data_IF_338863637068
#
_entry.id   IF_338863637068
#
_cell.length_a   1.000
_cell.length_b   1.000
_cell.length_c   1.000
_cell.angle_alpha   90.00
_cell.angle_beta   90.00
_cell.angle_gamma   90.00
#
_symmetry.space_group_name_H-M   'P 1'
#
loop_
_entity.id
_entity.type
_entity.pdbx_description
1 polymer ?
#
# COMPACT_ATOMS: atom_id res chain seq x y z
N UNK A 1 12.40 -10.89 -0.17
CA UNK A 1 12.05 -9.99 0.15
C UNK A 1 11.31 -9.28 -0.73
N UNK A 2 10.59 -9.46 -1.08
CA UNK A 2 9.76 -9.55 -2.45
C UNK A 2 8.51 -9.49 -2.33
N UNK A 3 7.20 -8.86 -3.28
CA UNK A 3 6.32 -9.78 -4.05
C UNK A 3 6.13 -9.38 -5.20
N UNK A 4 5.51 -10.75 -5.75
CA UNK A 4 5.73 -10.51 -7.33
C UNK A 4 3.87 -10.70 -7.71
N UNK A 5 3.05 -10.03 -8.51
CA UNK A 5 1.98 -9.97 -9.03
C UNK A 5 2.62 -10.37 -10.65
N UNK A 6 1.97 -11.18 -11.08
CA UNK A 6 1.34 -11.33 -12.88
C UNK A 6 0.78 -12.63 -12.84
N UNK A 7 1.23 -13.17 -14.56
CA UNK A 7 0.26 -13.93 -14.56
C UNK A 7 -0.04 -15.64 -13.85
N UNK A 8 0.94 -16.24 -13.55
CA UNK A 8 0.76 -16.86 -12.63
C UNK A 8 0.11 -16.76 -11.08
N UNK A 9 -0.14 -15.45 -10.72
CA UNK A 9 -0.15 -15.08 -9.65
C UNK A 9 -1.02 -13.02 -9.75
N UNK A 10 -2.31 -13.46 -9.96
CA UNK A 10 -2.36 -11.87 -10.58
C UNK A 10 -3.00 -10.64 -9.43
N UNK A 11 -2.87 -9.43 -9.49
CA UNK A 11 -2.67 -8.69 -8.55
C UNK A 11 -4.30 -8.71 -7.84
N UNK A 12 -4.42 -9.27 -6.46
CA UNK A 12 -5.22 -9.32 -5.80
C UNK A 12 -6.22 -8.04 -5.81
N UNK A 13 -7.39 -8.23 -6.29
CA UNK A 13 -8.31 -7.12 -6.11
C UNK A 13 -9.31 -7.63 -5.27
N UNK A 14 -10.31 -6.66 -4.11
CA UNK A 14 -11.18 -6.95 -3.70
C UNK A 14 -12.59 -5.76 -3.61
N UNK A 15 -13.38 -6.39 -3.21
CA UNK A 15 -14.77 -5.17 -3.24
C UNK A 15 -14.90 -4.17 -1.85
N UNK A 16 -14.98 -3.07 -3.10
CA UNK A 16 -15.12 -2.00 -1.84
C UNK A 16 -15.93 -1.75 -1.21
N UNK A 17 -16.36 -1.49 0.21
CA UNK A 17 -17.02 -1.64 0.82
C UNK A 17 -17.98 -0.29 1.33
N UNK A 18 -19.06 -0.04 0.30
CA UNK A 18 -20.02 0.88 -0.05
C UNK A 18 -21.14 0.56 1.34
N UNK A 19 -21.32 1.69 2.08
CA UNK A 19 -22.79 1.82 3.23
C UNK A 19 -23.75 2.10 2.16
N UNK A 20 -24.94 1.42 2.38
CA UNK A 20 -26.02 1.38 2.09
C UNK A 20 -26.74 0.45 0.75
N UNK A 21 -25.74 0.10 0.46
CA UNK A 21 -25.52 -0.96 -1.17
C UNK A 21 -25.53 -2.57 -0.50
N UNK A 22 -26.53 -2.70 -0.81
CA UNK A 22 -26.90 -4.70 -0.60
C UNK A 22 -25.82 -5.64 -0.87
N UNK A 23 -24.65 -5.66 -0.40
CA UNK A 23 -23.53 -5.95 -0.42
C UNK A 23 -23.15 -6.94 1.60
N UNK A 24 -23.78 -7.99 1.01
CA UNK A 24 -23.56 -9.22 2.33
C UNK A 24 -22.36 -8.48 2.78
N UNK A 25 -21.70 -8.72 4.45
CA UNK A 25 -20.26 -8.52 4.72
C UNK A 25 -19.39 -9.80 4.24
N UNK A 26 -19.97 -10.84 3.74
CA UNK A 26 -19.21 -11.94 3.93
C UNK A 26 -18.77 -11.73 2.00
N UNK A 27 -19.57 -10.83 1.43
CA UNK A 27 -18.94 -10.85 0.10
C UNK A 27 -18.25 -9.92 -0.29
N UNK A 28 -17.84 -9.02 0.67
CA UNK A 28 -17.12 -7.72 1.19
C UNK A 28 -15.54 -8.06 1.68
N UNK A 29 -15.82 -9.65 1.42
CA UNK A 29 -14.45 -9.94 2.46
C UNK A 29 -13.80 -10.90 1.41
N UNK A 30 -14.96 -11.53 0.28
CA UNK A 30 -14.25 -12.76 -0.40
C UNK A 30 -13.40 -11.75 -2.20
N UNK A 31 -13.04 -12.66 -2.46
CA UNK A 31 -12.56 -12.38 -4.03
C UNK A 31 -13.49 -12.21 -4.49
N UNK A 32 -13.66 -10.75 -6.00
CA UNK A 32 -14.42 -11.03 -6.34
C UNK A 32 -14.76 -12.11 -7.23
N UNK A 33 -15.81 -12.77 -7.23
CA UNK A 33 -15.58 -14.32 -8.71
C UNK A 33 -15.75 -13.46 -10.10
N UNK A 34 -14.35 -14.74 -10.82
CA UNK A 34 -14.29 -14.28 -11.93
C UNK A 34 -15.85 -13.50 -13.00
N UNK A 35 -16.59 -14.38 -12.68
CA UNK A 35 -17.99 -13.85 -13.33
C UNK A 35 -18.87 -12.75 -12.43
N UNK A 36 -18.60 -12.64 -11.63
CA UNK A 36 -19.03 -11.14 -11.13
C UNK A 36 -18.08 -9.44 -11.32
N UNK A 37 -16.81 -10.15 -10.89
CA UNK A 37 -15.71 -9.37 -11.56
C UNK A 37 -15.86 -8.70 -12.96
N UNK A 38 -16.36 -9.29 -13.84
CA UNK A 38 -16.69 -9.04 -14.96
C UNK A 38 -18.13 -7.95 -15.35
N UNK A 39 -18.66 -7.36 -14.33
CA UNK A 39 -19.48 -6.13 -14.18
C UNK A 39 -18.75 -5.34 -13.79
N UNK A 40 -18.12 -5.59 -12.57
CA UNK A 40 -17.63 -4.48 -11.62
C UNK A 40 -16.95 -3.84 -12.18
N UNK A 41 -16.89 -2.43 -11.65
CA UNK A 41 -15.94 -1.38 -11.89
C UNK A 41 -14.75 -1.10 -11.37
N UNK A 42 -13.53 -1.56 -12.18
CA UNK A 42 -12.26 -1.52 -11.20
C UNK A 42 -11.82 0.22 -10.94
N UNK A 43 -11.49 0.05 -9.68
CA UNK A 43 -11.60 1.61 -9.35
C UNK A 43 -9.56 1.94 -9.41
N UNK A 44 -8.86 0.94 -9.45
CA UNK A 44 -7.36 0.87 -9.34
C UNK A 44 -7.15 1.03 -10.71
N UNK A 45 -7.63 0.47 -11.76
CA UNK A 45 -7.77 0.82 -12.78
C UNK A 45 -7.83 2.06 -14.20
N UNK A 46 -9.42 2.26 -13.28
CA UNK A 46 -9.54 4.05 -13.34
C UNK A 46 -8.79 4.87 -12.98
N UNK A 47 -8.33 4.73 -12.09
CA UNK A 47 -7.85 6.09 -11.36
C UNK A 47 -5.85 5.65 -12.02
N UNK A 48 -5.46 4.51 -12.77
CA UNK A 48 -4.21 4.59 -13.11
C UNK A 48 -4.07 5.01 -14.82
N UNK A 49 -5.39 4.79 -15.06
CA UNK A 49 -5.21 5.38 -16.54
C UNK A 49 -5.74 7.00 -16.53
N UNK A 50 -6.49 7.50 -15.38
CA UNK A 50 -6.27 8.80 -15.23
C UNK A 50 -5.36 9.36 -14.60
N UNK A 51 -4.15 8.58 -13.70
CA UNK A 51 -3.11 9.86 -13.70
C UNK A 51 -2.08 9.56 -14.49
N UNK A 52 -1.93 8.18 -15.73
CA UNK A 52 -1.63 8.48 -16.79
C UNK A 52 -1.91 9.53 -17.48
N UNK A 53 -3.07 9.63 -17.48
CA UNK A 53 -3.35 11.53 -19.02
C UNK A 53 -3.00 12.33 -18.49
N UNK A 54 -3.09 12.61 -16.86
CA UNK A 54 -2.28 13.44 -15.99
C UNK A 54 -1.15 13.80 -16.38
N UNK A 55 -0.53 12.62 -16.28
CA UNK A 55 1.04 12.81 -16.27
C UNK A 55 1.40 13.37 -17.69
N UNK A 56 1.09 12.60 -18.84
CA UNK A 56 0.89 12.62 -20.25
C UNK A 56 0.72 14.32 -20.98
N UNK A 57 -0.21 15.02 -19.96
CA UNK A 57 -0.28 16.10 -20.41
C UNK A 57 -0.27 17.42 -19.40
N UNK A 58 0.53 17.10 -18.08
CA UNK A 58 1.10 17.89 -17.49
C UNK A 58 2.34 18.15 -17.72
N UNK A 59 3.11 19.17 -17.62
CA UNK A 59 4.77 19.07 -18.13
C UNK A 59 5.65 19.01 -16.35
N UNK A 60 4.53 19.67 -15.79
CA UNK A 60 5.00 19.45 -14.12
C UNK A 60 5.43 17.93 -13.62
N UNK A 61 4.46 17.29 -14.13
CA UNK A 61 4.03 15.57 -13.58
C UNK A 61 4.84 14.91 -14.91
N UNK A 62 5.48 15.16 -15.71
CA UNK A 62 5.69 14.15 -16.85
C UNK A 62 6.80 13.64 -16.89
N UNK A 63 7.79 13.38 -15.44
CA UNK A 63 8.81 12.62 -15.34
C UNK A 63 8.39 11.14 -14.76
N UNK A 64 6.70 11.12 -14.15
CA UNK A 64 6.18 10.14 -13.70
C UNK A 64 5.97 8.77 -14.63
N UNK A 65 6.81 7.99 -14.63
CA UNK A 65 6.55 6.51 -14.47
C UNK A 65 5.80 5.81 -14.38
N UNK A 66 4.09 5.48 -14.89
CA UNK A 66 2.97 4.87 -14.21
C UNK A 66 3.13 3.59 -14.60
N UNK A 67 4.00 2.61 -15.19
CA UNK A 67 4.35 1.33 -14.92
C UNK A 67 4.76 1.21 -14.12
N UNK A 68 5.82 2.17 -13.38
CA UNK A 68 5.87 1.98 -12.03
C UNK A 68 5.67 2.21 -10.65
N UNK A 69 4.26 2.94 -10.83
CA UNK A 69 3.37 3.44 -9.89
C UNK A 69 2.28 2.35 -9.72
N UNK A 70 1.98 1.73 -8.38
CA UNK A 70 0.74 1.08 -8.06
C UNK A 70 0.17 1.24 -7.32
N UNK A 71 -1.96 1.65 -8.16
CA UNK A 71 -2.53 2.34 -7.17
C UNK A 71 -3.25 0.90 -6.67
N UNK A 72 -3.37 1.92 -5.26
CA UNK A 72 -3.89 0.27 -4.82
C UNK A 72 -5.10 1.12 -3.36
N UNK A 73 -6.07 0.93 -3.08
CA UNK A 73 -6.83 1.20 -1.92
C UNK A 73 -6.81 0.87 -0.24
N UNK A 74 -7.13 1.29 0.79
CA UNK A 74 -7.15 0.85 1.88
C UNK A 74 -8.76 1.18 2.55
N UNK A 75 -9.23 0.27 2.98
CA UNK A 75 -11.03 0.50 3.35
C UNK A 75 -11.04 1.73 4.56
N UNK A 76 -12.00 2.85 4.55
CA UNK A 76 -11.81 3.75 5.42
C UNK A 76 -13.40 3.07 6.17
N UNK A 77 -13.50 2.55 7.48
CA UNK A 77 -14.42 2.41 8.32
C UNK A 77 -15.78 3.73 8.88
N UNK A 78 -14.79 4.82 8.49
CA UNK A 78 -15.89 6.44 8.60
C UNK A 78 -15.94 6.67 7.51
N UNK A 79 -17.51 7.34 7.04
CA UNK A 79 -17.91 8.17 5.99
C UNK A 79 -17.51 9.68 6.43
N UNK A 80 -17.06 10.26 7.78
CA UNK A 80 -15.97 11.06 7.38
C UNK A 80 -15.23 12.04 6.61
N UNK A 81 -15.94 12.73 5.68
CA UNK A 81 -15.35 13.67 4.93
C UNK A 81 -13.46 14.15 5.35
N UNK A 82 -13.61 14.08 6.49
CA UNK A 82 -12.29 14.77 7.45
C UNK A 82 -11.27 13.26 7.48
N UNK A 83 -10.48 13.47 7.41
CA UNK A 83 -8.97 12.84 7.65
C UNK A 83 -8.16 12.53 6.19
N UNK A 84 -7.76 10.85 6.24
CA UNK A 84 -6.52 10.73 4.97
C UNK A 84 -7.33 10.38 4.00
N UNK A 85 -7.16 11.25 2.64
CA UNK A 85 -7.88 10.94 1.46
C UNK A 85 -7.31 9.56 0.72
N UNK A 86 -6.02 10.32 0.49
CA UNK A 86 -5.14 9.78 -0.26
C UNK A 86 -3.44 9.46 0.47
N UNK A 87 -2.78 8.92 -0.32
CA UNK A 87 -1.45 8.87 0.22
C UNK A 87 -0.18 8.17 -0.41
N UNK A 88 0.65 9.00 -1.01
CA UNK A 88 2.04 8.30 -1.53
C UNK A 88 3.15 7.55 -0.97
N UNK A 89 3.20 6.19 -1.19
CA UNK A 89 4.19 5.51 -0.45
C UNK A 89 5.76 5.35 -1.70
N UNK A 90 6.52 5.83 -0.72
CA UNK A 90 7.84 5.67 -1.69
C UNK A 90 8.66 4.05 -1.49
N UNK A 91 8.99 3.38 -2.38
CA UNK A 91 9.71 2.07 -2.28
C UNK A 91 10.65 2.30 -2.42
N UNK A 92 11.82 3.55 -1.92
CA UNK A 92 13.18 3.54 -1.84
C UNK A 92 13.73 4.56 -0.18
N UNK A 93 14.41 4.61 0.16
CA UNK A 93 14.74 5.40 1.05
C UNK A 93 15.31 6.94 0.18
N UNK A 94 16.12 7.89 1.29
CA UNK A 94 16.58 8.93 0.57
C UNK A 94 17.39 8.85 -0.55
N UNK A 95 17.07 9.70 -1.21
CA UNK A 95 17.94 9.58 -2.50
C UNK A 95 17.88 8.14 -3.46
N UNK A 96 16.73 7.71 -3.59
CA UNK A 96 16.67 6.59 -3.87
C UNK A 96 17.33 5.33 -3.44
N UNK A 97 17.91 5.33 -2.34
CA UNK A 97 18.75 3.59 -1.91
C UNK A 97 17.45 3.15 -1.44
N UNK A 98 17.75 2.00 -1.56
CA UNK A 98 17.43 1.03 -1.41
C UNK A 98 17.66 0.21 -0.11
N UNK A 99 18.38 0.46 0.47
CA UNK A 99 19.10 0.45 1.71
C UNK A 99 19.11 1.71 2.49
N UNK A 100 19.15 1.53 3.66
CA UNK A 100 19.34 2.42 4.94
C UNK A 100 19.92 1.69 6.03
N UNK A 101 21.47 2.06 6.80
CA UNK A 101 21.78 1.60 8.20
C UNK A 101 21.49 2.38 8.87
N UNK A 102 21.05 1.91 10.16
CA UNK A 102 20.60 2.49 11.68
C UNK A 102 20.89 2.01 12.30
N UNK A 103 21.65 2.21 13.15
CA UNK A 103 22.95 2.24 14.72
C UNK A 103 23.67 0.43 13.29
N UNK A 104 24.05 -0.47 14.11
CA UNK A 104 24.32 -1.75 13.60
C UNK A 104 23.44 -2.45 12.60
N UNK A 105 22.18 -1.96 12.71
CA UNK A 105 21.11 -3.23 11.45
C UNK A 105 20.82 -2.33 10.02
N UNK A 106 21.18 -3.06 8.97
CA UNK A 106 20.67 -2.57 7.61
C UNK A 106 19.28 -2.97 7.47
N UNK A 107 18.57 -2.03 6.86
CA UNK A 107 17.43 -2.63 6.73
C UNK A 107 17.05 -1.97 5.00
N UNK A 108 16.34 -2.95 4.78
CA UNK A 108 15.80 -2.65 3.19
C UNK A 108 14.20 -2.19 3.30
N UNK A 109 13.88 -1.57 2.00
CA UNK A 109 12.38 -1.02 2.16
C UNK A 109 11.77 -2.61 0.90
N UNK A 110 10.88 -3.42 1.29
CA UNK A 110 10.42 -4.42 0.65
C UNK A 110 9.86 -4.34 -0.77
N UNK A 111 10.52 -4.82 -1.59
CA UNK A 111 10.24 -4.54 -3.16
C UNK A 111 9.17 -5.49 -3.85
N UNK A 112 8.50 -4.59 -4.09
CA UNK A 112 7.21 -4.98 -5.10
C UNK A 112 7.05 -5.48 -6.54
N UNK A 113 6.85 -6.15 -7.68
CA UNK A 113 6.94 -6.65 -8.67
C UNK A 113 5.24 -6.69 -9.01
N UNK A 114 5.15 -6.03 -9.99
CA UNK A 114 4.03 -6.20 -11.17
C UNK A 114 4.02 -6.49 -12.22
N UNK A 115 4.08 -7.53 -13.13
CA UNK A 115 4.20 -8.32 -14.25
C UNK A 115 5.99 -8.09 -14.58
N UNK A 116 6.83 -8.61 -14.13
CA UNK A 116 8.25 -8.28 -13.73
C UNK A 116 8.81 -6.87 -13.71
N UNK A 117 7.35 -5.78 -13.39
CA UNK A 117 8.71 -4.58 -13.38
C UNK A 117 8.09 -3.71 -11.88
N UNK A 118 9.64 -3.66 -11.55
CA UNK A 118 9.77 -3.34 -10.11
C UNK A 118 8.56 -1.72 -10.20
N UNK A 119 7.83 -1.82 -8.96
CA UNK A 119 7.68 -0.70 -8.56
C UNK A 119 7.96 0.14 -7.74
N UNK A 120 8.29 1.41 -7.76
CA UNK A 120 8.78 2.31 -6.92
C UNK A 120 7.64 3.25 -5.78
N UNK A 121 6.62 3.46 -6.59
CA UNK A 121 5.93 4.12 -5.70
C UNK A 121 4.52 3.28 -5.34
N UNK A 122 3.70 3.80 -4.81
CA UNK A 122 2.33 3.48 -4.26
C UNK A 122 1.31 4.44 -3.86
N UNK A 123 0.30 4.89 -4.80
CA UNK A 123 -0.64 5.74 -4.52
C UNK A 123 -2.04 4.91 -3.75
N UNK A 124 -2.02 4.88 -1.96
CA UNK A 124 -3.08 4.64 -1.82
C UNK A 124 -4.51 5.34 -1.56
N UNK A 125 -5.82 4.84 -1.95
CA UNK A 125 -6.58 5.67 -1.53
C UNK A 125 -8.00 5.15 -0.75
N UNK A 126 -7.73 6.23 0.19
CA UNK A 126 -9.29 5.44 0.98
C UNK A 126 -10.74 5.70 0.61
N UNK A 127 -10.95 4.36 0.87
CA UNK A 127 -11.77 4.18 -0.02
C UNK A 127 -13.13 3.80 1.25
N UNK A 128 -14.21 4.05 1.16
CA UNK A 128 -15.16 4.77 0.14
C UNK A 128 -15.12 6.79 0.47
N UNK A 129 -14.45 6.67 1.63
CA UNK A 129 -14.35 8.46 1.66
C UNK A 129 -13.30 9.03 1.05
N UNK A 130 -12.47 8.91 0.00
CA UNK A 130 -11.94 9.53 -1.17
C UNK A 130 -13.28 9.89 -2.10
N UNK A 131 -14.12 8.68 -2.63
CA UNK A 131 -15.27 9.22 -3.26
C UNK A 131 -16.22 9.62 -2.99
N UNK A 132 -16.75 10.02 -1.87
CA UNK A 132 -17.37 10.96 -1.25
C UNK A 132 -16.91 12.15 -1.19
N UNK A 133 -16.04 12.81 -1.40
CA UNK A 133 -15.75 14.01 -1.55
C UNK A 133 -16.13 14.75 -2.74
N UNK A 134 -15.82 16.11 -3.26
CA UNK A 134 -16.34 16.34 -4.65
C UNK A 134 -15.82 16.55 -5.10
N UNK A 135 -15.94 16.77 -7.21
CA UNK A 135 -14.88 16.38 -8.02
C UNK A 135 -13.88 17.19 -8.29
N UNK A 136 -13.80 18.55 -7.63
CA UNK A 136 -12.68 19.34 -7.71
C UNK A 136 -11.68 18.71 -6.33
N UNK A 137 -12.24 18.51 -5.31
CA UNK A 137 -11.23 17.82 -4.01
C UNK A 137 -10.39 16.85 -4.26
N UNK A 138 -11.78 15.53 -4.99
CA UNK A 138 -10.79 14.61 -5.73
C UNK A 138 -10.03 14.47 -6.70
N UNK A 139 -10.32 15.75 -7.76
CA UNK A 139 -8.90 15.73 -8.74
C UNK A 139 -7.69 16.31 -7.72
N UNK A 140 -7.60 17.67 -7.33
CA UNK A 140 -7.18 18.29 -6.17
C UNK A 140 -6.35 17.17 -5.97
N UNK A 141 -6.64 16.10 -5.38
CA UNK A 141 -6.10 15.28 -4.52
C UNK A 141 -5.31 14.09 -5.03
N UNK A 142 -5.65 14.34 -6.53
CA UNK A 142 -5.03 12.61 -7.15
C UNK A 142 -3.80 14.02 -8.04
N UNK A 143 -3.43 14.98 -8.30
CA UNK A 143 -2.29 15.68 -8.27
C UNK A 143 -1.68 15.91 -7.44
N UNK A 144 -2.25 16.03 -5.95
CA UNK A 144 -1.38 16.09 -4.84
C UNK A 144 -0.72 15.16 -4.37
N UNK A 145 -0.76 13.62 -4.53
CA UNK A 145 -0.50 12.81 -4.73
C UNK A 145 0.76 12.53 -5.58
N UNK A 146 0.15 12.56 -6.74
CA UNK A 146 1.52 12.97 -7.73
C UNK A 146 2.81 13.87 -7.88
N UNK A 147 2.23 14.94 -6.77
CA UNK A 147 3.23 16.24 -7.05
C UNK A 147 4.57 15.44 -5.64
N UNK A 148 4.06 14.86 -4.85
CA UNK A 148 4.61 13.82 -3.78
C UNK A 148 5.87 13.16 -4.45
N UNK A 149 5.55 12.61 -5.47
CA UNK A 149 6.69 11.21 -6.41
C UNK A 149 8.04 12.19 -6.68
N UNK A 150 9.11 12.16 -6.56
CA UNK A 150 10.08 12.99 -6.47
C UNK A 150 11.02 13.38 -8.00
N UNK A 151 11.26 14.54 -8.33
CA UNK A 151 11.22 14.61 -9.85
C UNK A 151 12.32 13.86 -10.30
N UNK A 152 13.31 13.55 -10.10
CA UNK A 152 13.92 12.49 -9.92
C UNK A 152 13.70 10.95 -10.55
N UNK A 153 12.38 10.66 -10.05
CA UNK A 153 11.57 9.47 -10.41
C UNK A 153 12.74 7.80 -9.53
N UNK A 154 13.40 8.71 -8.63
CA UNK A 154 14.18 7.57 -7.93
C UNK A 154 13.72 6.36 -6.60
N UNK A 155 12.14 6.57 -6.44
CA UNK A 155 11.38 5.78 -5.50
C UNK A 155 11.62 6.61 -3.96
N UNK A 156 12.22 8.01 -4.20
CA UNK A 156 11.79 8.65 -3.01
C UNK A 156 10.93 9.88 -3.08
N UNK A 157 10.60 10.30 -2.30
CA UNK A 157 9.39 11.71 -2.37
C UNK A 157 10.56 12.95 -2.34
N UNK A 158 9.44 13.81 -3.17
CA UNK A 158 9.80 15.38 -3.62
C UNK A 158 10.10 15.67 -2.60
N UNK A 159 11.27 16.81 -2.23
CA UNK A 159 11.38 16.87 -0.58
C UNK A 159 12.25 18.60 -1.45
N UNK A 160 10.77 19.68 -0.23
CA UNK A 160 11.01 21.02 -0.51
C UNK A 160 12.42 21.33 -0.04
N UNK A 161 13.39 22.44 -0.27
CA UNK A 161 14.88 22.93 0.27
C UNK A 161 14.21 23.65 1.42
N UNK A 162 14.58 23.46 2.78
CA UNK A 162 14.10 23.66 3.60
C UNK A 162 13.49 23.30 5.38
N UNK A 163 13.64 22.98 6.70
CA UNK A 163 13.35 22.90 7.89
C UNK A 163 12.17 21.40 7.80
N UNK A 164 11.18 22.25 6.81
CA UNK A 164 10.46 21.55 6.16
C UNK A 164 10.25 20.47 5.20
N UNK A 165 10.83 19.30 4.88
CA UNK A 165 11.48 18.72 3.95
C UNK A 165 10.51 18.58 2.98
N UNK A 166 9.11 18.20 3.36
CA UNK A 166 8.14 17.65 2.48
C UNK A 166 6.96 18.11 2.12
N UNK A 167 6.79 19.56 2.99
CA UNK A 167 6.11 20.44 2.62
C UNK A 167 6.55 22.05 2.31
N UNK A 168 6.26 22.45 1.38
CA UNK A 168 6.38 24.40 1.31
C UNK A 168 5.59 24.89 2.61
N UNK A 169 6.75 26.39 2.02
CA UNK A 169 6.56 26.84 3.64
C UNK A 169 4.75 27.85 4.29
N UNK A 170 3.94 27.21 3.16
CA UNK A 170 2.33 27.39 3.84
C UNK A 170 1.56 25.71 2.76
N UNK A 171 1.22 25.36 3.95
CA UNK A 171 0.15 23.90 3.26
C UNK A 171 -1.01 24.87 2.69
N UNK A 172 -1.61 26.13 2.52
CA UNK A 172 -2.60 27.07 1.45
C UNK A 172 -2.17 27.08 0.25
N UNK A 173 -0.65 27.63 0.21
CA UNK A 173 0.24 27.97 -1.36
C UNK A 173 0.31 26.47 -1.91
N UNK A 174 0.46 25.61 -1.24
CA UNK A 174 0.46 24.09 -1.71
C UNK A 174 -0.70 23.30 -2.14
N UNK A 175 -1.86 23.85 -1.76
CA UNK A 175 -3.15 23.24 -1.61
C UNK A 175 -3.94 24.20 -2.53
N UNK A 176 -3.48 25.32 -3.09
CA UNK A 176 -3.70 26.02 -4.22
C UNK A 176 -2.96 26.32 -5.23
N UNK A 177 -1.92 25.67 -5.03
CA UNK A 177 -1.18 25.22 -6.53
C UNK A 177 -1.47 23.93 -7.15
N UNK A 178 -1.55 22.92 -6.30
CA UNK A 178 -2.25 21.70 -6.45
C UNK A 178 -4.07 21.84 -7.70
N UNK A 179 -4.73 22.97 -6.64
CA UNK A 179 -5.87 22.98 -7.67
C UNK A 179 -5.31 24.02 -9.02
N UNK A 180 -4.94 24.79 -8.97
CA UNK A 180 -4.69 25.26 -10.19
C UNK A 180 -3.93 24.45 -11.65
N UNK A 181 -3.31 23.59 -10.87
CA UNK A 181 -2.62 22.39 -12.32
C UNK A 181 -4.35 21.50 -12.46
N UNK A 182 -5.10 20.96 -11.27
CA UNK A 182 -6.03 20.68 -11.51
C UNK A 182 -7.02 21.10 -12.54
N UNK A 183 -7.04 22.28 -12.13
CA UNK A 183 -7.85 23.50 -13.51
C UNK A 183 -7.41 23.36 -14.98
N UNK A 184 -6.53 23.71 -14.89
CA UNK A 184 -5.50 23.61 -15.97
C UNK A 184 -5.52 22.59 -16.80
N UNK A 185 -5.68 21.09 -16.06
CA UNK A 185 -5.69 20.08 -16.69
C UNK A 185 -7.44 19.85 -17.35
N UNK A 186 -8.25 20.53 -16.69
CA UNK A 186 -9.41 20.56 -17.22
C UNK A 186 -9.93 21.22 -18.28
N UNK A 187 -8.79 22.24 -18.48
CA UNK A 187 -9.22 23.60 -19.47
C UNK A 187 -9.18 22.81 -20.89
N UNK A 188 -9.82 22.74 -22.04
CA UNK A 188 -9.25 22.25 -22.77
C UNK A 188 -9.73 20.59 -23.12
N UNK A 189 -9.61 19.93 -21.91
CA UNK A 189 -9.47 18.67 -21.76
C UNK A 189 -10.35 17.96 -22.69
N UNK A 190 -10.17 17.04 -23.55
CA UNK A 190 -11.50 16.80 -24.84
C UNK A 190 -11.98 15.16 -24.97
N UNK A 191 -11.36 14.79 -23.58
CA UNK A 191 -11.88 12.97 -23.23
C UNK A 191 -12.44 12.83 -21.84
N UNK A 192 -13.38 13.49 -21.56
CA UNK A 192 -13.89 13.66 -20.49
C UNK A 192 -13.95 12.18 -19.56
N UNK A 193 -14.32 11.12 -20.41
CA UNK A 193 -14.44 9.67 -19.93
C UNK A 193 -13.47 9.33 -19.14
N UNK A 194 -12.20 9.67 -19.22
CA UNK A 194 -10.81 9.65 -18.38
C UNK A 194 -11.33 10.12 -16.42
N UNK A 195 -11.72 11.06 -16.33
CA UNK A 195 -11.92 11.82 -15.55
C UNK A 195 -13.68 11.46 -14.60
N UNK A 196 -14.81 11.29 -15.81
CA UNK A 196 -16.27 11.43 -15.27
C UNK A 196 -16.22 10.76 -14.38
N UNK A 197 -15.70 9.22 -13.90
CA UNK A 197 -15.94 8.63 -12.71
C UNK A 197 -16.11 9.20 -11.22
N UNK A 198 -14.89 10.07 -11.39
CA UNK A 198 -14.67 11.26 -10.05
C UNK A 198 -15.85 12.21 -9.82
N UNK A 199 -17.00 12.48 -10.70
CA UNK A 199 -18.21 13.06 -10.88
C UNK A 199 -19.22 12.78 -9.86
N UNK A 200 -18.81 11.30 -9.93
CA UNK A 200 -19.81 10.15 -8.64
C UNK A 200 -19.43 10.20 -7.31
N UNK A 201 -20.22 9.94 -6.42
CA UNK A 201 -20.47 9.08 -5.33
C UNK A 201 -19.36 7.85 -4.87
N UNK A 202 -19.64 7.11 -3.89
CA UNK A 202 -19.17 5.79 -3.83
C UNK A 202 -20.43 5.05 -4.01
N UNK A 203 -21.90 5.38 -3.76
CA UNK A 203 -23.18 4.75 -3.74
C UNK A 203 -23.41 4.81 -5.34
N UNK A 204 -23.82 5.98 -5.54
CA UNK A 204 -24.03 5.89 -7.16
C UNK A 204 -22.93 5.20 -8.26
N UNK A 205 -21.74 5.20 -8.15
CA UNK A 205 -20.85 4.59 -8.87
C UNK A 205 -21.20 2.52 -8.64
N UNK A 206 -21.28 2.54 -7.55
CA UNK A 206 -21.90 1.34 -7.34
C UNK A 206 -22.51 0.89 -7.59
N UNK A 207 -24.15 1.74 -8.01
CA UNK A 207 -25.40 1.40 -8.32
C UNK A 207 -25.08 1.24 -9.46
N UNK A 208 -24.42 2.33 -10.39
CA UNK A 208 -24.26 2.32 -11.82
C UNK A 208 -23.86 1.26 -12.23
N UNK A 209 -22.59 0.26 -11.67
CA UNK A 209 -21.69 -0.85 -12.07
C UNK A 209 -22.12 -2.00 -11.58
N UNK A 210 -22.95 -2.13 -10.53
CA UNK A 210 -23.12 -3.37 -9.81
C UNK A 210 -21.58 -3.83 -8.58
N UNK A 211 -21.21 -2.64 -8.35
CA UNK A 211 -20.01 -2.84 -7.44
C UNK A 211 -19.08 -2.14 -7.52
N UNK A 212 -17.94 -1.92 -7.16
CA UNK A 212 -16.77 -1.46 -6.96
C UNK A 212 -15.45 -2.62 -6.63
N UNK A 213 -14.75 -2.58 -7.41
CA UNK A 213 -13.48 -3.45 -7.09
C UNK A 213 -12.15 -2.37 -7.08
N UNK A 214 -11.43 -2.89 -6.38
CA UNK A 214 -10.04 -1.99 -6.56
C UNK A 214 -8.61 -3.01 -5.68
N UNK A 215 -7.52 -2.79 -6.73
CA UNK A 215 -6.47 -3.50 -5.94
C UNK A 215 -6.13 -3.42 -4.61
N UNK A 216 -5.69 -4.21 -3.91
CA UNK A 216 -5.60 -3.96 -2.49
C UNK A 216 -3.81 -5.14 -2.14
N UNK A 217 -2.55 -4.10 -1.56
CA UNK A 217 -1.62 -4.51 -2.03
C UNK A 217 -1.21 -4.21 0.00
N UNK A 218 -0.71 -5.13 0.83
CA UNK A 218 -0.21 -5.07 1.66
C UNK A 218 0.80 -3.78 1.92
N UNK A 219 0.50 -3.44 3.48
CA UNK A 219 1.81 -2.02 3.43
C UNK A 219 2.84 -2.72 3.35
N UNK A 220 4.08 -1.97 2.41
CA UNK A 220 5.26 -2.12 2.48
C UNK A 220 6.23 -2.26 3.95
N UNK A 221 6.45 -3.07 4.00
CA UNK A 221 7.79 -3.29 5.13
C UNK A 221 9.08 -2.82 5.10
N UNK A 222 9.51 -2.27 6.30
CA UNK A 222 10.67 -2.01 6.17
C UNK A 222 11.58 -3.64 7.21
N UNK A 223 12.27 -3.69 6.19
CA UNK A 223 12.65 -5.40 6.79
C UNK A 223 14.15 -5.57 7.05
N UNK A 224 15.01 -5.97 8.16
CA UNK A 224 16.32 -5.88 8.75
C UNK A 224 16.94 -6.95 7.49
N UNK A 225 17.99 -6.26 6.95
CA UNK A 225 19.05 -7.59 6.00
C UNK A 225 19.42 -8.78 6.89
N UNK A 226 19.76 -9.41 6.41
CA UNK A 226 20.00 -10.77 7.00
C UNK A 226 19.65 -11.27 8.49
N UNK A 227 18.51 -10.57 8.60
CA UNK A 227 17.28 -11.54 9.38
C UNK A 227 16.40 -12.61 9.20
N UNK A 228 16.28 -12.77 8.16
CA UNK A 228 16.10 -14.64 7.79
C UNK A 228 17.05 -15.30 8.22
N UNK A 229 18.26 -14.86 7.69
CA UNK A 229 19.07 -16.03 8.50
C UNK A 229 19.39 -16.70 9.91
N UNK A 230 18.86 -15.07 10.99
CA UNK A 230 19.06 -15.22 12.13
C UNK A 230 17.81 -15.77 12.55
N UNK A 231 16.46 -15.58 11.71
CA UNK A 231 15.22 -16.57 11.92
C UNK A 231 15.30 -17.78 12.10
N UNK A 232 15.54 -18.08 11.03
CA UNK A 232 16.00 -19.84 10.28
C UNK A 232 17.32 -20.42 11.38
N UNK A 233 17.98 -19.91 11.36
CA UNK A 233 18.81 -20.10 12.57
C UNK A 233 18.49 -19.95 13.96
N UNK A 234 17.81 -19.79 14.60
CA UNK A 234 17.34 -19.47 15.72
C UNK A 234 16.06 -20.85 15.87
N UNK A 235 15.27 -21.22 14.59
CA UNK A 235 14.15 -21.91 14.69
C UNK A 235 14.60 -23.06 14.14
N UNK A 236 15.82 -23.14 13.79
CA UNK A 236 16.96 -24.96 13.98
C UNK A 236 17.39 -25.06 14.98
N UNK A 237 17.90 -23.95 16.05
CA UNK A 237 18.08 -24.49 16.57
C UNK A 237 17.26 -24.81 17.95
N UNK A 238 16.44 -24.28 17.87
CA UNK A 238 14.99 -24.63 18.93
C UNK A 238 14.48 -25.92 18.26
N UNK A 239 14.90 -26.74 17.15
CA UNK A 239 14.49 -27.99 17.04
C UNK A 239 15.95 -29.12 16.81
N UNK A 240 16.70 -28.66 17.64
CA UNK A 240 18.32 -29.23 17.71
C UNK A 240 18.17 -29.27 19.45
N UNK A 241 17.41 -28.58 20.69
CA UNK A 241 17.20 -29.38 21.90
C UNK A 241 16.96 -30.57 22.04
N UNK A 242 17.60 -31.75 21.91
CA UNK A 242 17.02 -32.92 23.05
C UNK A 242 16.12 -32.77 24.30
N UNK A 243 15.19 -32.96 24.00
CA UNK A 243 14.20 -32.91 25.49
C UNK A 243 15.25 -34.08 26.27
N UNK A 244 15.90 -33.70 27.20
CA UNK A 244 16.81 -34.46 28.46
C UNK A 244 15.13 -34.48 29.11
N UNK A 245 14.63 -35.91 28.70
CA UNK A 245 14.13 -37.07 29.97
C UNK A 245 15.01 -37.22 31.30
N UNK A 246 14.66 -36.92 32.23
CA UNK A 246 15.68 -37.68 33.40
C UNK A 246 15.52 -39.47 32.83
N UNK A 247 16.37 -40.12 33.66
CA UNK A 247 16.00 -41.72 33.26
C UNK A 247 15.13 -41.76 34.60
N UNK A 248 14.21 -42.69 34.29
CA UNK A 248 13.53 -43.40 35.07
C UNK A 248 13.77 -44.76 35.90
N UNK A 249 13.73 -45.18 36.66
CA UNK A 249 13.62 -46.45 37.02
C UNK A 249 15.03 -47.52 37.37
N UNK A 250 14.89 -47.56 38.82
CA UNK A 250 15.14 -49.32 38.87
C UNK A 250 15.32 -49.49 40.67
N UNK A 251 13.95 -50.01 41.13
CA UNK A 251 13.83 -49.83 42.97
C UNK A 251 14.83 -51.06 43.52
N UNK A 252 14.84 -51.02 45.16
CA UNK A 252 14.59 -51.21 46.02
C UNK A 252 15.95 -52.83 46.24
N UNK A 253 16.83 -52.31 47.30
CA UNK A 253 17.07 -53.10 48.25
C UNK A 253 17.66 -52.96 49.68
N UNK A 254 17.40 -53.16 50.94
CA UNK A 254 17.78 -53.29 52.21
C UNK A 254 18.81 -52.42 52.95
N UNK A 255 18.85 -52.36 54.06
CA UNK A 255 19.29 -52.07 55.15
C UNK A 255 20.16 -53.06 55.84
N UNK A 256 21.40 -53.04 56.57
CA UNK A 256 21.24 -52.84 57.68
C UNK A 256 22.08 -51.67 58.11
N UNK A 257 22.30 -50.89 59.10
CA UNK A 257 22.57 -50.56 60.58
C UNK A 257 23.89 -51.01 60.54
N UNK A 258 24.36 -50.29 61.62
CA UNK A 258 25.84 -50.10 63.12
C UNK A 258 26.36 -48.86 62.66
N UNK A 259 26.31 -47.99 63.57
CA UNK A 259 27.87 -47.91 64.33
C UNK A 259 29.32 -46.81 64.18
N UNK A 260 29.27 -45.94 64.92
CA UNK A 260 30.33 -45.05 65.86
C UNK A 260 30.86 -43.68 65.05
N UNK A 261 30.64 -42.43 65.48
CA UNK A 261 31.14 -41.99 66.93
C UNK A 261 32.09 -41.03 66.67
N UNK A 262 32.14 -39.55 67.09
CA UNK A 262 32.91 -38.86 68.02
C UNK A 262 32.71 -37.61 67.76
#
# INVERSE_FOLDING_TARGET
MELHWGGSQPLPRRWVAVPGTCSTPAARRSRPDSARAGSAWDFSAAMTRLCADIVARCPELSHIRMDQVLVTFTPSRSRSRYGLQARVTPLRFRHGALTRRQGTCEYQVQRFFVEGREILYLITFCLPRFLDQTFAEKLTTVFHELYHINPAFNGDLRRHAGRYCLHTHSKASYDAHMHRLAQEYLRGHRQPQVYEFLRYDARKLAERHGGIVAAIVPRPKILPIGWTTLRTAARNRRLLTPDHAPPADAEARLSPEIDAAS
#
